data_IF_891227492838
#
_entry.id   IF_891227492838
#
_cell.length_a   1.000
_cell.length_b   1.000
_cell.length_c   1.000
_cell.angle_alpha   90.00
_cell.angle_beta   90.00
_cell.angle_gamma   90.00
#
_symmetry.space_group_name_H-M   'P 1'
#
loop_
_entity.id
_entity.type
_entity.pdbx_description
1 polymer ?
#
# COMPACT_ATOMS: atom_id res chain seq x y z
N UNK A 1 20.85 8.31 -13.80
CA UNK A 1 20.61 9.37 -13.25
C UNK A 1 18.82 8.99 -12.65
N UNK A 2 18.74 9.83 -11.73
CA UNK A 2 16.94 9.64 -11.93
C UNK A 2 16.51 10.90 -12.10
N UNK A 3 15.70 10.57 -13.20
CA UNK A 3 14.56 11.48 -13.64
C UNK A 3 13.09 11.50 -13.57
N UNK A 4 12.17 12.57 -13.77
CA UNK A 4 10.39 12.22 -13.38
C UNK A 4 10.05 13.46 -13.89
N UNK A 5 9.15 13.17 -14.57
CA UNK A 5 7.88 14.22 -15.12
C UNK A 5 6.76 13.62 -14.88
N UNK A 6 5.81 14.62 -14.73
CA UNK A 6 4.31 15.03 -14.98
C UNK A 6 3.49 14.14 -16.10
N UNK A 7 2.95 12.69 -16.49
CA UNK A 7 2.60 12.49 -17.10
C UNK A 7 1.19 12.67 -17.73
N UNK A 8 0.35 12.47 -18.87
CA UNK A 8 -0.79 12.91 -19.23
C UNK A 8 -1.49 14.50 -18.79
N UNK A 9 -2.31 14.11 -17.96
CA UNK A 9 -3.54 15.38 -16.96
C UNK A 9 -2.53 15.64 -16.08
N UNK A 10 -1.16 15.73 -15.80
CA UNK A 10 -0.54 16.21 -14.47
C UNK A 10 -0.79 15.38 -13.26
N UNK A 11 -1.96 14.37 -13.30
CA UNK A 11 -2.32 13.97 -11.75
C UNK A 11 -1.19 12.35 -11.26
N UNK A 12 -0.49 12.26 -12.26
CA UNK A 12 1.02 10.78 -12.05
C UNK A 12 2.14 11.62 -12.92
N UNK A 13 2.89 10.63 -12.02
CA UNK A 13 4.14 11.04 -12.35
C UNK A 13 5.10 9.89 -12.61
N UNK A 14 5.60 9.82 -13.98
CA UNK A 14 6.55 9.03 -14.18
C UNK A 14 8.45 9.34 -13.95
N UNK A 15 8.86 8.42 -12.92
CA UNK A 15 9.94 8.41 -12.20
C UNK A 15 10.69 7.52 -13.82
N UNK A 16 11.81 7.83 -14.00
CA UNK A 16 12.69 6.88 -14.72
C UNK A 16 14.36 6.60 -14.07
N UNK A 17 14.44 5.89 -14.27
CA UNK A 17 15.99 5.30 -13.37
C UNK A 17 16.83 4.49 -14.25
N UNK A 18 17.89 5.17 -14.28
CA UNK A 18 18.90 4.23 -15.38
C UNK A 18 19.49 3.20 -14.88
N UNK A 19 19.60 1.87 -16.19
CA UNK A 19 19.62 0.65 -15.43
C UNK A 19 20.89 0.47 -14.65
N UNK A 20 22.06 1.13 -15.04
CA UNK A 20 23.33 1.43 -14.42
C UNK A 20 23.41 1.83 -12.46
N UNK A 21 22.27 2.68 -12.36
CA UNK A 21 22.44 3.22 -10.98
C UNK A 21 21.28 2.61 -9.60
N UNK A 22 21.83 1.10 -9.72
CA UNK A 22 21.48 -0.11 -8.86
C UNK A 22 21.21 0.86 -7.67
N UNK A 23 22.19 1.17 -6.71
CA UNK A 23 21.98 2.62 -5.57
C UNK A 23 20.64 2.94 -5.33
N UNK A 24 20.72 4.10 -6.31
CA UNK A 24 19.39 5.06 -6.31
C UNK A 24 17.87 4.26 -6.39
N UNK A 25 18.05 3.36 -7.12
CA UNK A 25 16.68 1.96 -7.58
C UNK A 25 16.84 1.57 -5.62
N UNK A 26 17.69 0.80 -5.25
CA UNK A 26 17.67 0.16 -3.90
C UNK A 26 17.51 0.64 -3.00
N UNK A 27 17.73 2.36 -2.47
CA UNK A 27 17.45 3.33 -2.12
C UNK A 27 15.85 3.42 -1.99
N UNK A 28 15.24 3.76 -3.34
CA UNK A 28 14.17 3.88 -3.91
C UNK A 28 13.10 3.05 -3.08
N UNK A 29 13.52 1.60 -3.43
CA UNK A 29 12.83 0.23 -2.81
C UNK A 29 12.85 0.39 -1.56
N UNK A 30 13.63 1.02 -0.95
CA UNK A 30 14.04 0.69 0.63
C UNK A 30 13.02 1.81 1.60
N UNK A 31 13.09 3.09 0.86
CA UNK A 31 12.27 4.02 1.48
C UNK A 31 10.74 4.63 1.06
N UNK A 32 11.11 3.99 -0.36
CA UNK A 32 9.73 4.41 -0.97
C UNK A 32 8.90 3.19 -0.67
N UNK A 33 9.16 2.18 -0.19
CA UNK A 33 8.41 0.98 -0.07
C UNK A 33 7.85 0.91 1.52
N UNK A 34 8.45 1.89 2.48
CA UNK A 34 8.34 1.79 3.52
C UNK A 34 8.83 0.88 4.58
N UNK A 35 9.91 0.14 4.05
CA UNK A 35 10.42 -0.81 4.18
C UNK A 35 11.33 -0.74 5.36
N UNK A 36 11.75 0.43 5.80
CA UNK A 36 12.04 1.17 7.27
C UNK A 36 11.47 0.70 8.69
N UNK A 37 10.55 0.45 8.70
CA UNK A 37 9.61 0.37 9.50
C UNK A 37 9.62 -1.43 9.58
N UNK A 38 10.48 -1.76 9.27
CA UNK A 38 10.91 -3.50 9.33
C UNK A 38 11.88 -3.54 10.46
N UNK A 39 12.69 -2.13 10.47
CA UNK A 39 13.90 -2.57 11.56
C UNK A 39 13.44 -1.89 12.96
N UNK A 40 11.93 -1.65 13.16
CA UNK A 40 12.13 -1.33 14.78
C UNK A 40 11.28 -2.64 15.22
N UNK A 41 10.92 -3.67 14.00
CA UNK A 41 10.28 -5.13 14.84
C UNK A 41 11.48 -6.30 15.09
N UNK A 42 11.61 -6.98 16.41
CA UNK A 42 11.91 -7.30 16.70
C UNK A 42 12.30 -8.81 16.08
N UNK A 43 12.48 -8.93 14.43
CA UNK A 43 12.46 -10.15 13.46
C UNK A 43 13.57 -9.80 12.68
N UNK A 44 14.45 -11.47 12.83
CA UNK A 44 15.89 -10.93 12.39
C UNK A 44 15.56 -11.45 10.49
N UNK A 45 16.80 -10.52 10.40
CA UNK A 45 16.69 -10.07 8.75
C UNK A 45 17.86 -11.01 7.96
N UNK A 46 17.29 -12.08 7.74
CA UNK A 46 18.21 -12.89 7.37
C UNK A 46 17.15 -13.73 6.18
N UNK A 47 16.39 -12.81 5.43
CA UNK A 47 15.88 -13.80 4.25
C UNK A 47 14.89 -12.53 3.33
N UNK A 48 15.46 -11.35 2.99
CA UNK A 48 15.18 -10.62 2.07
C UNK A 48 16.20 -10.53 1.18
N UNK A 49 15.78 -11.29 0.10
CA UNK A 49 17.02 -11.52 -1.19
C UNK A 49 16.26 -12.24 -2.51
N UNK A 50 14.86 -13.17 -2.29
CA UNK A 50 14.67 -13.91 -3.65
C UNK A 50 13.72 -12.99 -4.33
N UNK A 51 14.34 -11.79 -4.99
CA UNK A 51 13.18 -11.35 -6.52
C UNK A 51 12.98 -12.84 -7.44
N UNK A 52 12.04 -12.61 -7.44
CA UNK A 52 11.45 -13.77 -8.61
C UNK A 52 11.95 -13.36 -10.14
N UNK A 53 12.50 -13.56 -10.82
CA UNK A 53 13.69 -13.25 -12.12
C UNK A 53 12.34 -13.47 -12.92
N UNK A 54 11.56 -13.01 -13.55
CA UNK A 54 10.58 -13.12 -15.12
C UNK A 54 11.12 -12.58 -16.15
N UNK A 55 12.43 -12.92 -16.39
CA UNK A 55 12.82 -12.87 -17.84
C UNK A 55 11.68 -13.02 -18.57
N UNK A 56 11.18 -11.71 -19.31
CA UNK A 56 10.44 -11.81 -20.24
C UNK A 56 11.18 -11.53 -21.63
N UNK A 57 11.81 -12.40 -22.24
CA UNK A 57 12.30 -11.76 -23.64
C UNK A 57 11.20 -11.66 -25.02
N UNK A 58 11.27 -10.43 -24.92
CA UNK A 58 10.71 -9.73 -25.95
C UNK A 58 11.93 -8.98 -27.28
N UNK A 59 12.37 -9.81 -28.19
CA UNK A 59 13.21 -9.89 -29.66
C UNK A 59 13.37 -8.24 -29.75
N UNK A 60 14.97 -8.51 -30.11
CA UNK A 60 15.70 -7.16 -31.26
C UNK A 60 14.69 -6.04 -31.90
N UNK A 61 14.46 -4.55 -30.65
CA UNK A 61 14.67 -3.58 -30.65
C UNK A 61 15.73 -2.97 -30.01
N UNK A 62 16.54 -1.75 -30.24
CA UNK A 62 17.94 -1.19 -29.44
C UNK A 62 16.56 -0.49 -27.95
N UNK A 63 15.79 -1.32 -26.88
CA UNK A 63 15.18 -0.73 -26.02
C UNK A 63 15.96 -0.14 -25.03
N UNK A 64 15.80 1.07 -24.96
CA UNK A 64 16.43 1.49 -23.69
C UNK A 64 16.08 0.64 -22.31
N UNK A 65 17.52 0.59 -21.99
CA UNK A 65 17.85 0.21 -20.64
C UNK A 65 17.45 1.37 -19.25
N UNK A 66 15.78 1.69 -19.88
CA UNK A 66 15.69 2.75 -18.50
C UNK A 66 14.58 1.86 -17.85
N UNK A 67 14.37 1.95 -16.19
CA UNK A 67 13.69 1.35 -15.44
C UNK A 67 12.65 2.93 -14.76
N UNK A 68 10.80 2.27 -15.37
CA UNK A 68 10.34 3.09 -15.34
C UNK A 68 9.28 2.75 -14.09
N UNK A 69 8.50 3.64 -13.54
CA UNK A 69 7.85 4.05 -11.92
C UNK A 69 7.25 5.40 -12.16
N UNK A 70 5.38 4.72 -12.11
CA UNK A 70 4.54 5.63 -11.99
C UNK A 70 3.83 6.24 -10.53
N UNK A 71 4.26 7.21 -9.83
CA UNK A 71 4.00 7.78 -8.78
C UNK A 71 2.30 8.60 -8.98
N UNK A 72 1.64 8.52 -7.53
CA UNK A 72 1.23 9.52 -7.36
C UNK A 72 1.38 10.70 -7.45
N UNK A 73 0.35 11.99 -6.85
CA UNK A 73 0.67 13.11 -6.41
C UNK A 73 1.67 13.16 -5.13
N UNK A 74 0.86 12.69 -4.47
CA UNK A 74 1.35 12.31 -2.89
C UNK A 74 2.80 11.40 -2.75
N UNK A 75 2.97 10.48 -3.32
CA UNK A 75 3.97 9.64 -3.31
C UNK A 75 4.83 10.50 -3.59
N UNK A 76 5.04 11.34 -4.93
CA UNK A 76 6.43 11.99 -5.69
C UNK A 76 6.48 12.76 -4.75
N UNK A 77 5.42 13.51 -3.84
CA UNK A 77 5.88 14.68 -3.09
C UNK A 77 6.29 14.17 -2.07
N UNK A 78 5.81 13.15 -1.56
CA UNK A 78 6.96 12.65 0.01
C UNK A 78 8.25 12.08 -0.70
N UNK A 79 8.46 11.18 -1.30
CA UNK A 79 10.03 10.95 -1.93
C UNK A 79 10.84 12.17 -1.72
N UNK A 80 10.19 13.42 -2.98
CA UNK A 80 11.24 14.56 -2.93
C UNK A 80 11.17 15.38 -1.51
N UNK A 81 10.45 15.40 -0.36
CA UNK A 81 10.74 15.26 0.91
C UNK A 81 11.76 14.85 1.51
N UNK A 82 11.64 13.49 0.91
CA UNK A 82 12.62 12.13 1.39
C UNK A 82 14.20 12.64 0.94
N UNK A 83 14.15 13.39 0.13
CA UNK A 83 15.42 13.46 -0.58
C UNK A 83 15.53 12.46 -1.40
N UNK A 84 14.71 11.01 -1.72
CA UNK A 84 14.67 10.09 -2.86
C UNK A 84 14.87 10.82 -4.16
N UNK A 85 13.61 11.63 -4.62
CA UNK A 85 13.43 12.21 -5.41
C UNK A 85 14.15 13.53 -5.99
N UNK A 86 15.24 14.03 -6.77
CA UNK A 86 15.87 15.41 -6.78
C UNK A 86 14.30 16.19 -7.38
N UNK A 87 14.84 17.33 -7.07
CA UNK A 87 13.32 18.06 -7.45
C UNK A 87 14.46 19.55 -7.99
N UNK A 88 13.98 19.96 -9.52
CA UNK A 88 14.57 21.22 -9.81
C UNK A 88 14.16 22.15 -9.11
N UNK A 89 12.59 22.36 -8.82
CA UNK A 89 11.79 23.53 -8.32
C UNK A 89 11.93 23.46 -6.31
N UNK A 90 11.47 24.32 -5.67
CA UNK A 90 11.42 24.65 -4.35
C UNK A 90 10.33 23.50 -3.90
N UNK A 91 10.57 22.86 -2.53
CA UNK A 91 9.58 21.91 -2.46
C UNK A 91 8.06 22.89 -2.38
N UNK A 92 7.85 24.25 -2.08
CA UNK A 92 7.00 24.95 -1.92
C UNK A 92 6.27 25.56 -3.70
N UNK A 93 7.32 25.55 -4.31
CA UNK A 93 6.76 25.49 -5.70
C UNK A 93 5.99 24.28 -6.35
N UNK A 94 6.92 22.78 -6.13
CA UNK A 94 6.05 21.80 -6.03
C UNK A 94 4.75 21.59 -5.53
N UNK A 95 4.60 21.93 -4.31
CA UNK A 95 3.62 22.01 -3.44
C UNK A 95 2.13 23.06 -4.19
N UNK A 96 2.59 23.81 -4.27
CA UNK A 96 1.21 24.58 -5.30
C UNK A 96 1.52 24.00 -6.74
N UNK A 97 2.00 23.70 -7.83
CA UNK A 97 1.76 23.26 -8.27
C UNK A 97 0.88 22.04 -8.33
N UNK A 98 1.30 21.27 -7.65
CA UNK A 98 0.46 19.86 -6.97
C UNK A 98 -0.73 20.20 -6.85
N UNK A 99 -0.96 21.21 -5.47
CA UNK A 99 -2.42 21.76 -5.49
C UNK A 99 -3.05 22.40 -6.54
N UNK A 100 -2.78 23.16 -7.73
CA UNK A 100 -3.48 23.66 -8.73
C UNK A 100 -3.53 22.71 -9.77
N UNK A 101 -2.91 21.60 -9.57
CA UNK A 101 -3.10 20.41 -10.57
C UNK A 101 -4.27 19.50 -9.99
N UNK A 102 -4.40 19.81 -8.74
CA UNK A 102 -5.54 18.58 -8.42
C UNK A 102 -6.36 19.03 -6.87
N UNK A 103 -7.42 19.30 -7.00
CA UNK A 103 -7.83 20.21 -5.17
C UNK A 103 -7.70 18.95 -4.04
N UNK A 104 -8.08 17.78 -4.60
CA UNK A 104 -7.75 16.56 -3.35
C UNK A 104 -6.29 16.41 -3.01
N UNK A 105 -4.98 16.80 -3.62
CA UNK A 105 -3.75 16.36 -3.30
C UNK A 105 -3.28 17.02 -2.06
N UNK A 106 -4.00 18.12 -1.72
CA UNK A 106 -3.45 18.15 0.24
C UNK A 106 -3.88 17.44 0.73
N UNK A 107 -5.29 17.33 1.08
CA UNK A 107 -5.74 15.88 2.03
C UNK A 107 -5.08 14.75 1.72
N UNK A 108 -5.04 14.09 0.76
CA UNK A 108 -4.37 12.94 0.43
C UNK A 108 -2.82 12.81 0.63
N UNK A 109 -1.68 13.82 0.44
CA UNK A 109 -0.82 14.14 1.29
C UNK A 109 -0.84 13.83 2.56
N UNK A 110 -1.24 14.89 3.31
CA UNK A 110 -1.46 14.98 4.63
C UNK A 110 -1.28 13.72 5.25
N UNK A 111 -2.73 12.86 4.72
CA UNK A 111 -3.12 11.72 5.18
C UNK A 111 -2.15 10.80 4.97
N UNK A 112 -1.03 10.71 3.57
CA UNK A 112 -0.32 9.92 3.23
C UNK A 112 1.13 9.98 3.94
N UNK A 113 1.24 10.87 4.75
CA UNK A 113 2.56 11.72 5.30
C UNK A 113 2.11 11.28 6.70
N UNK A 114 1.02 11.37 7.30
CA UNK A 114 0.91 10.57 8.90
C UNK A 114 1.29 9.67 8.94
N UNK A 115 0.31 8.27 7.79
CA UNK A 115 0.61 6.66 7.80
C UNK A 115 2.37 6.66 7.85
N UNK A 116 3.02 7.41 6.27
CA UNK A 116 4.58 6.93 6.70
C UNK A 116 5.19 7.20 7.70
N UNK A 117 4.61 8.57 8.56
CA UNK A 117 5.61 8.90 9.66
C UNK A 117 5.18 7.87 10.80
N UNK A 118 4.18 7.13 10.94
CA UNK A 118 3.88 6.23 11.80
C UNK A 118 4.78 4.84 11.02
N UNK A 119 5.24 5.23 10.30
CA UNK A 119 5.96 3.45 9.79
C UNK A 119 4.73 2.52 8.74
N UNK A 120 3.78 3.01 8.61
CA UNK A 120 2.82 2.20 7.52
C UNK A 120 3.49 2.61 5.70
N UNK A 121 3.32 1.91 5.45
CA UNK A 121 3.45 1.79 3.57
C UNK A 121 2.47 1.69 2.91
N UNK A 122 1.66 3.27 2.99
CA UNK A 122 0.25 3.33 1.81
C UNK A 122 0.29 3.03 0.74
N UNK A 123 -0.68 2.42 -0.31
CA UNK A 123 -0.76 2.06 -1.03
C UNK A 123 -2.02 2.04 -1.77
N UNK A 124 -2.19 2.42 -3.38
CA UNK A 124 -3.97 2.63 -3.80
C UNK A 124 -4.69 1.88 -2.89
N UNK A 125 -5.68 1.97 -2.34
CA UNK A 125 -6.91 1.49 -1.89
C UNK A 125 -8.24 1.78 -3.15
N UNK A 126 -7.94 1.86 -4.08
CA UNK A 126 -8.83 1.65 -5.50
C UNK A 126 -9.35 0.40 -5.66
N UNK A 127 -9.13 -0.96 -4.97
CA UNK A 127 -9.37 -2.32 -5.07
C UNK A 127 -10.82 -2.29 -3.80
N UNK A 128 -10.84 -1.45 -3.09
CA UNK A 128 -11.82 -1.47 -1.77
C UNK A 128 -12.20 -0.23 -1.71
N UNK A 129 -12.16 0.58 -3.13
CA UNK A 129 -12.97 1.82 -2.76
C UNK A 129 -12.80 3.32 -2.24
N UNK A 130 -11.41 2.79 -1.75
CA UNK A 130 -11.01 3.79 -0.93
C UNK A 130 -9.90 4.23 -1.48
N UNK A 131 -9.12 5.58 -0.45
CA UNK A 131 -7.99 6.52 -1.26
C UNK A 131 -6.41 5.44 -1.24
N UNK A 132 -6.61 4.98 0.39
CA UNK A 132 -5.18 4.18 0.50
C UNK A 132 -5.95 2.79 1.35
N UNK A 133 -4.35 1.70 1.26
CA UNK A 133 -4.20 0.19 2.04
C UNK A 133 -2.96 0.64 3.04
N UNK A 134 -2.85 -0.27 4.01
CA UNK A 134 -1.89 0.22 4.97
C UNK A 134 -1.65 -1.01 5.35
N UNK A 135 0.38 -1.00 4.71
CA UNK A 135 1.14 -2.79 4.89
C UNK A 135 1.83 -2.24 6.30
N UNK A 136 2.33 -3.05 6.88
CA UNK A 136 3.22 -3.01 7.78
C UNK A 136 4.99 -3.18 7.77
N UNK A 137 4.93 -2.94 6.04
CA UNK A 137 6.10 -3.70 5.44
C UNK A 137 5.75 -4.09 4.20
N UNK A 138 6.71 -4.60 3.15
CA UNK A 138 6.22 -4.74 1.05
C UNK A 138 5.06 -5.54 1.72
N UNK A 139 4.34 -5.15 0.31
CA UNK A 139 2.89 -5.85 0.01
C UNK A 139 3.04 -6.93 -0.30
N UNK A 140 4.61 -7.89 -0.60
CA UNK A 140 4.71 -9.44 -0.96
C UNK A 140 4.62 -10.16 0.27
N UNK A 141 5.07 -9.44 1.42
CA UNK A 141 5.26 -10.21 2.64
C UNK A 141 3.93 -10.02 3.81
N UNK A 142 3.72 -8.67 3.61
CA UNK A 142 2.11 -8.63 4.80
C UNK A 142 0.97 -8.96 3.73
N UNK A 143 0.03 -8.95 4.47
CA UNK A 143 -1.25 -7.85 4.01
C UNK A 143 -1.23 -6.47 4.49
N UNK A 144 -2.25 -5.75 3.82
CA UNK A 144 -2.99 -5.17 4.42
C UNK A 144 -3.51 -5.03 5.61
N UNK A 145 -3.80 -4.19 6.75
CA UNK A 145 -4.30 -4.09 7.70
C UNK A 145 -5.65 -2.96 7.79
N UNK A 146 -5.34 -1.89 7.03
CA UNK A 146 -6.17 -0.71 7.39
C UNK A 146 -6.69 -0.59 5.53
N UNK A 147 -7.72 0.04 5.33
CA UNK A 147 -8.56 0.68 4.60
C UNK A 147 -8.42 2.07 4.81
N UNK A 148 -8.02 3.00 4.42
CA UNK A 148 -8.16 4.43 4.83
C UNK A 148 -9.13 5.17 3.65
N UNK A 149 -9.85 5.62 4.04
CA UNK A 149 -10.78 7.10 2.85
C UNK A 149 -10.58 8.08 4.09
N UNK A 150 -10.03 8.96 3.15
CA UNK A 150 -10.09 10.44 3.28
C UNK A 150 -11.30 10.87 2.70
N UNK A 151 -12.44 11.97 3.78
CA UNK A 151 -13.02 12.60 3.87
C UNK A 151 -12.97 13.86 3.09
N UNK A 152 -13.97 14.54 2.41
CA UNK A 152 -13.92 15.66 1.49
C UNK A 152 -14.36 16.49 3.10
N UNK A 153 -13.73 18.49 3.13
CA UNK A 153 -13.37 18.78 3.85
C UNK A 153 -15.07 19.55 4.42
N UNK A 154 -15.62 19.47 3.26
CA UNK A 154 -16.80 20.08 3.33
C UNK A 154 -18.05 19.15 3.74
N UNK A 155 -17.87 17.80 3.35
CA UNK A 155 -18.98 17.01 3.07
C UNK A 155 -18.59 16.04 4.32
N UNK A 156 -19.44 15.23 5.50
CA UNK A 156 -19.85 14.31 5.91
C UNK A 156 -19.88 12.73 5.03
N UNK A 157 -19.38 11.56 5.18
CA UNK A 157 -19.23 10.54 4.63
C UNK A 157 -20.47 10.14 4.45
N UNK A 158 -21.20 9.75 3.38
CA UNK A 158 -22.35 9.12 3.08
C UNK A 158 -23.03 8.14 3.87
N UNK A 159 -24.14 7.90 4.40
CA UNK A 159 -24.19 6.09 4.90
C UNK A 159 -24.03 5.12 3.92
N UNK A 160 -24.62 5.60 2.82
CA UNK A 160 -24.27 4.50 1.75
C UNK A 160 -22.71 3.88 1.40
N UNK A 161 -21.66 4.82 1.72
CA UNK A 161 -20.32 5.10 1.41
C UNK A 161 -19.71 4.19 2.70
N UNK A 162 -20.20 4.83 3.95
CA UNK A 162 -19.64 3.88 4.72
C UNK A 162 -20.28 2.49 5.04
N UNK A 163 -21.73 2.08 4.56
CA UNK A 163 -22.24 0.78 4.65
C UNK A 163 -20.94 0.01 3.35
N UNK A 164 -20.76 0.80 2.33
CA UNK A 164 -20.21 -0.01 1.34
C UNK A 164 -18.58 -0.77 2.13
N UNK A 165 -17.88 0.40 2.30
CA UNK A 165 -16.65 0.27 2.85
C UNK A 165 -16.33 -1.00 3.79
N UNK A 166 -17.50 -0.60 4.94
CA UNK A 166 -17.61 -1.71 6.13
C UNK A 166 -18.24 -2.99 5.62
N UNK A 167 -19.15 -3.34 4.61
CA UNK A 167 -19.06 -4.27 3.95
C UNK A 167 -18.02 -4.95 3.31
N UNK A 168 -17.14 -4.02 2.54
CA UNK A 168 -15.85 -4.58 1.99
C UNK A 168 -15.19 -5.32 3.13
N UNK A 169 -14.55 -4.38 3.82
CA UNK A 169 -13.98 -4.37 5.27
C UNK A 169 -14.04 -5.81 5.83
N UNK A 170 -15.47 -6.17 6.05
CA UNK A 170 -16.08 -7.31 6.67
C UNK A 170 -15.42 -8.94 5.92
N UNK A 171 -15.16 -9.08 4.51
CA UNK A 171 -15.30 -10.00 3.44
C UNK A 171 -13.32 -9.76 3.71
N UNK A 172 -12.59 -8.67 4.08
CA UNK A 172 -11.38 -8.93 3.30
C UNK A 172 -10.48 -8.67 4.55
N UNK A 173 -10.96 -9.04 5.82
CA UNK A 173 -10.78 -9.19 7.56
C UNK A 173 -9.73 -7.18 7.30
N UNK A 174 -10.48 -6.07 6.99
CA UNK A 174 -9.46 -5.06 7.32
C UNK A 174 -10.51 -4.04 8.18
N UNK A 175 -9.64 -3.33 8.82
CA UNK A 175 -10.53 -2.37 9.42
C UNK A 175 -10.28 -0.68 8.84
N UNK A 176 -11.33 -0.14 8.95
CA UNK A 176 -12.11 1.06 7.62
C UNK A 176 -11.13 2.29 8.87
N UNK A 177 -10.41 2.96 8.33
CA UNK A 177 -10.25 4.65 8.84
C UNK A 177 -10.58 5.47 8.34
N UNK A 178 -11.88 5.97 8.85
CA UNK A 178 -12.46 6.99 8.24
C UNK A 178 -11.09 8.38 8.83
N UNK A 179 -10.67 9.24 7.54
CA UNK A 179 -9.70 10.03 7.79
C UNK A 179 -10.00 11.42 7.59
N UNK A 180 -10.01 12.43 8.14
CA UNK A 180 -10.54 13.88 8.32
C UNK A 180 -9.10 14.98 8.11
N UNK A 181 -9.22 15.33 7.40
CA UNK A 181 -7.69 16.37 7.42
C UNK A 181 -8.53 18.01 7.59
N UNK A 182 -7.59 18.38 8.60
CA UNK A 182 -8.56 19.98 8.50
C UNK A 182 -7.79 21.04 9.08
N UNK A 183 -7.28 21.78 8.09
CA UNK A 183 -6.43 22.81 8.39
C UNK A 183 -6.77 23.78 8.98
N UNK A 184 -6.06 24.43 9.47
CA UNK A 184 -5.91 25.67 10.48
C UNK A 184 -5.13 26.85 10.15
N UNK A 185 -5.05 27.90 10.47
CA UNK A 185 -4.36 29.13 9.84
C UNK A 185 -4.02 29.47 11.85
N UNK A 186 -2.97 29.04 12.08
CA UNK A 186 -2.12 29.42 13.19
C UNK A 186 -2.78 30.57 13.93
N UNK A 187 -3.92 30.09 15.46
CA UNK A 187 -3.84 31.24 16.44
C UNK A 187 -3.47 30.49 17.66
N UNK A 188 -2.17 31.44 18.19
CA UNK A 188 -1.73 31.01 19.39
C UNK A 188 -1.69 29.55 19.58
N UNK A 189 -0.25 29.88 20.35
CA UNK A 189 0.59 28.23 20.28
C UNK A 189 0.46 27.84 21.72
N UNK A 190 0.04 26.51 21.89
CA UNK A 190 0.38 25.30 22.90
C UNK A 190 1.51 24.65 22.04
N UNK A 191 2.42 24.62 22.59
CA UNK A 191 3.98 23.72 22.62
C UNK A 191 3.69 22.62 23.41
N UNK A 192 2.69 21.64 23.60
CA UNK A 192 3.08 20.51 23.97
C UNK A 192 3.26 19.64 22.51
N UNK A 193 3.61 18.09 23.54
CA UNK A 193 4.37 17.40 22.12
C UNK A 193 2.95 16.53 22.07
N UNK A 194 1.98 16.96 20.93
CA UNK A 194 1.21 16.14 20.41
C UNK A 194 1.53 14.48 20.39
N UNK A 195 0.84 13.87 21.38
CA UNK A 195 1.17 12.28 20.91
C UNK A 195 0.61 12.05 19.27
N UNK A 196 1.01 11.98 18.88
CA UNK A 196 0.93 11.21 17.37
C UNK A 196 0.37 9.41 17.16
N UNK A 197 -0.80 9.23 17.40
CA UNK A 197 -1.64 7.85 16.16
C UNK A 197 -1.74 7.59 15.13
N UNK A 198 -2.03 6.56 15.45
CA UNK A 198 -2.80 5.86 13.93
C UNK A 198 -3.75 7.11 13.89
N UNK A 199 -4.82 7.49 14.73
CA UNK A 199 -5.86 8.26 14.77
C UNK A 199 -5.83 9.61 14.56
N UNK A 200 -4.73 10.47 15.12
CA UNK A 200 -4.58 11.63 15.46
C UNK A 200 -2.89 11.76 15.20
N UNK A 201 -2.81 13.25 14.38
CA UNK A 201 -2.01 13.75 14.03
C UNK A 201 -1.59 15.01 13.49
N UNK A 202 -0.90 16.07 14.16
CA UNK A 202 -0.67 17.29 13.39
C UNK A 202 0.78 17.42 13.05
N UNK A 203 0.31 17.96 11.59
CA UNK A 203 1.33 18.40 10.89
C UNK A 203 2.09 19.70 10.65
N UNK A 204 3.08 20.78 10.04
CA UNK A 204 2.91 21.81 9.64
C UNK A 204 3.71 21.94 8.16
N UNK A 205 2.91 22.30 7.02
CA UNK A 205 3.35 22.25 5.56
C UNK A 205 3.23 23.42 5.18
N UNK A 206 4.21 24.64 4.77
CA UNK A 206 4.05 25.44 4.01
C UNK A 206 3.44 27.14 5.06
N UNK A 207 3.97 26.76 5.84
CA UNK A 207 2.87 28.31 7.58
C UNK A 207 1.48 27.34 7.42
N UNK A 208 0.88 26.52 7.43
CA UNK A 208 -0.22 25.44 7.37
C UNK A 208 -0.64 24.24 8.39
N UNK A 209 -0.74 24.88 9.35
CA UNK A 209 -0.96 23.45 10.59
C UNK A 209 -2.33 22.40 9.69
N UNK A 210 -2.08 21.30 9.75
CA UNK A 210 -2.73 20.44 9.03
C UNK A 210 -2.77 18.94 10.22
N UNK A 211 -4.11 19.19 10.75
CA UNK A 211 -4.61 18.11 11.79
C UNK A 211 -5.30 16.81 11.10
N UNK A 212 -5.24 15.66 11.51
CA UNK A 212 -5.45 14.48 10.75
C UNK A 212 -6.36 13.99 12.13
N UNK A 213 -7.58 13.30 11.90
CA UNK A 213 -8.37 12.52 12.93
C UNK A 213 -8.74 11.92 11.82
N UNK A 214 -9.12 10.47 12.96
CA UNK A 214 -9.73 9.61 11.94
C UNK A 214 -10.61 8.25 13.26
N UNK A 215 -11.74 7.95 12.37
CA UNK A 215 -12.58 7.28 12.86
C UNK A 215 -12.05 5.64 12.69
N UNK A 216 -11.93 4.33 13.61
CA UNK A 216 -11.48 3.33 13.18
C UNK A 216 -13.08 2.58 13.34
N UNK A 217 -13.15 2.23 12.15
CA UNK A 217 -14.47 1.68 12.30
C UNK A 217 -14.16 -0.32 12.15
N UNK A 218 -14.53 -0.88 13.32
CA UNK A 218 -14.52 -2.29 13.40
C UNK A 218 -15.45 -3.03 13.66
N UNK A 219 -15.40 -4.31 13.17
CA UNK A 219 -16.72 -4.79 13.80
C UNK A 219 -16.76 -5.35 15.24
N UNK A 220 -17.08 -5.26 16.25
CA UNK A 220 -17.33 -5.60 17.14
C UNK A 220 -17.41 -6.96 17.92
N UNK A 221 -16.38 -7.06 18.74
CA UNK A 221 -16.34 -8.45 19.30
C UNK A 221 -16.92 -8.94 20.78
N UNK A 222 -18.26 -9.48 19.95
CA UNK A 222 -18.99 -9.64 22.02
C UNK A 222 -18.14 -10.25 22.43
N UNK A 223 -17.22 -11.17 21.91
CA UNK A 223 -16.54 -11.84 23.87
C UNK A 223 -15.80 -10.99 24.14
N UNK A 224 -15.80 -9.36 24.00
CA UNK A 224 -15.03 -8.86 24.87
C UNK A 224 -15.89 -8.04 25.34
N UNK A 225 -17.13 -7.97 25.52
CA UNK A 225 -18.22 -6.91 25.89
C UNK A 225 -18.32 -5.95 26.80
N UNK A 226 -18.16 -7.26 27.93
CA UNK A 226 -18.04 -6.95 29.72
C UNK A 226 -16.47 -5.87 30.10
N UNK A 227 -15.50 -6.37 29.11
CA UNK A 227 -14.02 -5.47 29.06
C UNK A 227 -13.92 -3.90 29.05
N UNK A 228 -13.31 -3.22 29.89
CA UNK A 228 -12.57 -2.01 29.74
C UNK A 228 -11.98 -1.73 28.03
N UNK A 229 -11.54 -2.80 28.11
CA UNK A 229 -10.98 -2.73 26.23
C UNK A 229 -11.42 -3.06 25.34
N UNK A 230 -13.18 -3.29 25.70
CA UNK A 230 -13.93 -3.72 24.58
C UNK A 230 -14.37 -1.95 23.49
N UNK A 231 -13.98 -0.69 24.19
CA UNK A 231 -13.85 0.52 22.99
C UNK A 231 -12.42 0.75 23.16
N UNK A 232 -11.14 0.24 23.50
CA UNK A 232 -10.24 1.23 22.85
C UNK A 232 -9.69 0.57 21.87
N UNK A 233 -8.98 1.01 21.09
CA UNK A 233 -7.96 0.93 19.73
C UNK A 233 -7.11 -0.42 19.97
N UNK A 234 -7.23 -1.60 19.42
CA UNK A 234 -6.72 -2.68 19.52
C UNK A 234 -5.60 -3.08 18.33
N UNK A 235 -4.36 -2.68 18.08
CA UNK A 235 -3.66 -3.21 16.94
C UNK A 235 -4.20 -4.47 16.67
N UNK A 236 -4.18 -4.88 14.66
CA UNK A 236 -5.03 -6.34 14.28
C UNK A 236 -3.46 -6.76 14.43
N UNK A 237 -3.52 -8.20 14.83
CA UNK A 237 -2.22 -9.15 14.76
C UNK A 237 -1.54 -9.49 13.66
N UNK A 238 -0.16 -9.02 13.55
CA UNK A 238 0.23 -8.96 12.41
C UNK A 238 0.20 -10.50 11.55
N UNK A 239 -0.45 -11.22 10.86
CA UNK A 239 -0.50 -12.16 9.79
C UNK A 239 0.52 -11.91 8.65
N UNK A 240 2.01 -12.79 8.31
CA UNK A 240 3.03 -12.71 7.55
C UNK A 240 1.93 -13.74 6.48
N UNK A 241 2.37 -13.32 5.47
CA UNK A 241 2.01 -14.19 3.73
C UNK A 241 3.37 -15.39 4.06
N UNK A 242 2.26 -16.86 4.46
CA UNK A 242 3.32 -17.89 4.10
C UNK A 242 4.11 -17.76 2.87
N UNK A 243 5.25 -18.63 3.01
CA UNK A 243 6.54 -18.59 1.92
C UNK A 243 5.97 -19.53 0.85
N UNK A 244 5.86 -19.30 -0.50
CA UNK A 244 4.94 -19.47 -1.68
C UNK A 244 5.99 -20.92 -1.68
N UNK A 245 6.26 -21.82 -1.19
CA UNK A 245 6.62 -23.67 -1.22
C UNK A 245 6.26 -23.61 -2.95
N UNK A 246 7.60 -24.07 -3.58
CA UNK A 246 7.86 -24.18 -4.91
C UNK A 246 6.79 -25.33 -5.22
N UNK A 247 5.88 -25.36 -5.73
CA UNK A 247 4.79 -26.39 -6.48
C UNK A 247 6.24 -27.56 -6.67
N UNK A 248 6.39 -28.80 -6.48
CA UNK A 248 6.94 -29.63 -6.93
C UNK A 248 6.06 -30.26 -8.12
N UNK A 249 6.71 -30.25 -9.33
CA UNK A 249 6.42 -30.48 -10.25
C UNK A 249 6.10 -31.87 -10.46
N UNK A 250 4.89 -32.79 -10.17
CA UNK A 250 4.53 -33.81 -10.29
C UNK A 250 5.40 -34.82 -10.86
N UNK A 251 6.31 -35.78 -10.73
CA UNK A 251 6.87 -36.39 -11.45
C UNK A 251 5.84 -37.47 -12.85
N UNK A 252 6.46 -37.08 -13.94
CA UNK A 252 6.23 -38.40 -14.79
C UNK A 252 4.56 -38.87 -15.04
N UNK A 253 3.31 -38.90 -16.36
CA UNK A 253 2.92 -40.01 -16.34
C UNK A 253 3.17 -41.12 -16.48
N UNK A 254 2.97 -42.74 -15.63
CA UNK A 254 3.15 -43.69 -15.94
C UNK A 254 2.65 -44.09 -17.26
N UNK A 255 3.09 -45.14 -17.94
CA UNK A 255 2.50 -45.45 -19.13
C UNK A 255 1.70 -46.56 -19.39
N UNK A 256 0.60 -46.47 -19.31
CA UNK A 256 0.06 -47.33 -19.72
C UNK A 256 0.34 -48.77 -20.00
N UNK A 257 0.42 -49.99 -19.57
CA UNK A 257 0.83 -50.97 -20.02
C UNK A 257 -0.44 -51.41 -20.87
N UNK A 258 -0.21 -51.71 -22.13
CA UNK A 258 -0.87 -52.41 -22.97
C UNK A 258 -0.82 -54.38 -22.80
N UNK A 259 -2.13 -54.75 -21.75
CA UNK A 259 -2.06 -55.96 -22.51
C UNK A 259 -2.29 -56.85 -23.08
N UNK A 260 -1.90 -57.21 -24.44
CA UNK A 260 -2.02 -58.12 -25.40
C UNK A 260 -3.30 -58.97 -24.82
N UNK A 261 -4.11 -59.45 -26.15
CA UNK A 261 -4.98 -60.53 -25.41
C UNK A 261 -4.96 -61.61 -25.43
N UNK A 262 -5.74 -62.45 -24.83
CA UNK A 262 -5.97 -63.57 -24.88
C UNK A 262 -7.43 -63.51 -24.78
N UNK A 263 -8.07 -64.30 -26.24
CA UNK A 263 -9.24 -64.57 -26.48
C UNK A 263 -9.47 -65.88 -25.73
N UNK A 264 -11.24 -66.27 -25.23
CA UNK A 264 -11.68 -67.43 -25.19
C UNK A 264 -13.60 -67.25 -24.59
N UNK A 265 -14.43 -66.89 -25.78
CA UNK A 265 -15.48 -67.90 -25.82
C UNK A 265 -16.36 -68.05 -24.11
N UNK A 266 -17.81 -67.82 -24.85
CA UNK A 266 -19.00 -68.34 -24.39
C UNK A 266 -20.18 -67.73 -23.66
N UNK A 267 -21.29 -67.83 -24.48
CA UNK A 267 -22.49 -68.09 -24.30
C UNK A 267 -23.38 -67.35 -23.27
N UNK A 268 -24.40 -66.50 -23.16
CA UNK A 268 -25.83 -66.82 -22.88
C UNK A 268 -26.53 -66.30 -22.38
N UNK A 269 -27.40 -65.34 -22.83
CA UNK A 269 -29.00 -65.08 -22.12
C UNK A 269 -29.08 -63.95 -21.13
N UNK A 270 -30.08 -62.90 -21.99
CA UNK A 270 -31.43 -62.60 -21.44
C UNK A 270 -31.81 -63.33 -20.08
N UNK A 271 -32.43 -61.97 -19.12
CA UNK A 271 -33.65 -62.02 -18.61
C UNK A 271 -33.67 -60.33 -18.38
#
# INVERSE_FOLDING_TARGET
MVTWQAVGDGLEVEVTFDAEDEEAWRDFQTKGFGISALNTLPVSVETIGKESNVSVAIGSDTLETKRRRHLSLPETYYAAIDGVLPADDSLRELWERFKSSSTTFVRNFIAYHHFRRLGWAPKSGLNYGAHYVLYRGSATDFHSEYIVYVQDEEEDSSWNTIQSLTRIAADVKKTVLLCTVTAATRASEESGSVDTDLTFGVYNFHDVQYTVEAIAIRFWDPSIADGAQSYTFQQQPVIPKKPKTAKKKNRAKRPKRQLEGETLTGSGKST
#
